data_IF_412007807198
#
_entry.id   IF_412007807198
#
_cell.length_a   1.000
_cell.length_b   1.000
_cell.length_c   1.000
_cell.angle_alpha   90.00
_cell.angle_beta   90.00
_cell.angle_gamma   90.00
#
_symmetry.space_group_name_H-M   'P 1'
#
loop_
_entity.id
_entity.type
_entity.pdbx_description
1 polymer ?
#
# COMPACT_ATOMS: atom_id res chain seq x y z
N UNK A 1 4.00 -14.25 -2.20
CA UNK A 1 4.11 -13.29 -1.82
C UNK A 1 3.20 -12.02 -1.57
N UNK A 2 3.42 -11.55 -0.67
CA UNK A 2 2.37 -10.39 -0.09
C UNK A 2 2.68 -8.98 -0.74
N UNK A 3 1.73 -8.27 -1.27
CA UNK A 3 1.80 -7.07 -1.64
C UNK A 3 1.66 -5.88 -0.67
N UNK A 4 2.80 -4.91 -0.29
CA UNK A 4 2.70 -4.61 0.35
C UNK A 4 2.56 -2.74 0.41
N UNK A 5 1.57 -2.34 1.13
CA UNK A 5 1.19 -0.95 0.71
C UNK A 5 0.86 0.21 1.42
N UNK A 6 0.80 1.56 1.61
CA UNK A 6 0.65 1.88 2.58
C UNK A 6 1.92 2.83 2.81
N UNK A 7 2.22 3.75 3.95
CA UNK A 7 2.80 4.99 4.24
C UNK A 7 4.22 4.53 4.25
N UNK A 8 4.33 3.66 4.87
CA UNK A 8 5.85 3.04 5.15
C UNK A 8 6.49 2.83 3.62
N UNK A 9 6.10 2.96 2.30
CA UNK A 9 6.56 2.75 1.27
C UNK A 9 7.03 4.16 0.83
N UNK A 10 6.27 5.27 1.70
CA UNK A 10 7.00 6.53 0.70
C UNK A 10 8.13 6.71 1.69
N UNK A 11 8.63 6.35 2.73
CA UNK A 11 9.77 6.46 3.75
C UNK A 11 11.03 5.74 3.12
N UNK A 12 10.83 4.66 2.92
CA UNK A 12 11.63 3.25 3.13
C UNK A 12 11.79 2.55 1.43
N UNK A 13 11.02 3.33 0.61
CA UNK A 13 10.71 2.02 -1.06
C UNK A 13 11.52 2.59 -1.50
N UNK A 14 12.25 1.82 -2.32
CA UNK A 14 13.27 2.28 -3.48
C UNK A 14 12.59 2.10 -4.72
N UNK A 15 10.98 2.33 -5.03
CA UNK A 15 10.25 2.26 -6.07
C UNK A 15 10.69 4.04 -6.94
N UNK A 16 11.02 4.26 -7.83
CA UNK A 16 11.12 5.67 -8.81
C UNK A 16 9.94 6.19 -8.98
N UNK A 17 8.52 5.65 -8.28
CA UNK A 17 7.56 6.57 -8.50
C UNK A 17 7.44 7.42 -7.51
N UNK A 18 8.19 7.27 -6.75
CA UNK A 18 8.51 8.64 -4.84
C UNK A 18 8.94 9.88 -5.60
N UNK A 19 10.25 9.58 -6.72
CA UNK A 19 11.65 10.46 -7.62
C UNK A 19 10.88 11.07 -8.16
N UNK A 20 9.57 10.54 -9.17
CA UNK A 20 9.04 11.22 -9.76
C UNK A 20 7.82 12.04 -9.44
N UNK A 21 7.39 11.56 -8.34
CA UNK A 21 6.43 12.43 -7.66
C UNK A 21 6.89 13.44 -6.94
N UNK A 22 8.27 13.25 -6.75
CA UNK A 22 9.15 14.10 -5.44
C UNK A 22 8.47 14.43 -3.96
N UNK A 23 8.18 13.25 -4.13
CA UNK A 23 7.68 13.13 -2.52
C UNK A 23 8.46 12.12 -1.72
N UNK A 24 8.85 12.60 -0.72
CA UNK A 24 9.32 10.82 0.59
C UNK A 24 8.65 11.82 1.78
N UNK A 25 7.93 10.89 2.76
CA UNK A 25 8.03 10.95 3.64
C UNK A 25 8.69 11.15 5.24
N UNK A 26 8.92 11.82 5.92
CA UNK A 26 9.90 11.90 7.20
C UNK A 26 9.11 11.49 8.31
N UNK A 27 8.79 10.34 8.75
CA UNK A 27 8.48 10.14 10.22
C UNK A 27 9.06 9.31 11.32
N UNK A 28 9.12 9.16 12.11
CA UNK A 28 9.29 8.55 13.55
C UNK A 28 8.78 6.92 13.54
N UNK A 29 8.14 6.84 12.88
CA UNK A 29 7.12 5.77 13.13
C UNK A 29 6.58 5.72 11.56
N UNK A 30 6.36 3.93 10.98
CA UNK A 30 6.04 3.80 9.92
C UNK A 30 4.42 2.38 9.78
N UNK A 31 3.78 3.01 8.94
CA UNK A 31 2.86 1.76 9.28
C UNK A 31 2.64 1.18 7.42
N UNK A 32 2.80 0.21 7.69
CA UNK A 32 2.66 -0.86 6.39
C UNK A 32 1.52 -2.03 6.59
N UNK A 33 0.76 -2.03 5.31
CA UNK A 33 -0.52 -2.79 5.46
C UNK A 33 0.00 -4.30 4.57
N UNK A 34 -0.28 -5.16 4.17
CA UNK A 34 0.04 -6.64 3.78
C UNK A 34 -1.87 -7.20 3.94
N UNK A 35 -1.29 -7.32 2.17
CA UNK A 35 -2.57 -8.88 1.94
C UNK A 35 -2.21 -10.18 2.46
N UNK A 36 -1.87 -10.72 2.90
CA UNK A 36 -1.51 -12.07 4.02
C UNK A 36 -2.85 -12.60 5.23
N UNK A 37 -2.87 -13.35 5.05
CA UNK A 37 -3.67 -14.48 5.97
C UNK A 37 -2.88 -14.63 7.63
N UNK A 38 -1.75 -14.35 7.68
CA UNK A 38 -0.67 -14.43 8.76
C UNK A 38 0.14 -13.12 9.22
N UNK A 39 0.59 -13.17 10.13
CA UNK A 39 1.79 -12.03 10.65
C UNK A 39 2.90 -12.05 9.80
N UNK A 40 3.74 -11.13 9.61
CA UNK A 40 4.81 -11.07 8.63
C UNK A 40 5.79 -12.07 9.58
N UNK A 41 6.43 -12.78 8.49
CA UNK A 41 7.89 -13.50 9.56
C UNK A 41 8.73 -12.00 9.43
N UNK A 42 9.45 -12.37 10.93
CA UNK A 42 10.64 -11.42 11.35
C UNK A 42 11.55 -11.13 10.40
N UNK A 43 11.97 -11.21 9.57
CA UNK A 43 13.06 -11.57 8.44
C UNK A 43 12.17 -10.10 7.53
N UNK A 44 11.10 -10.30 6.96
CA UNK A 44 10.02 -9.22 6.60
C UNK A 44 10.48 -7.92 7.23
N UNK A 45 10.05 -7.88 8.68
CA UNK A 45 9.98 -6.77 9.93
C UNK A 45 11.51 -6.22 9.61
N UNK A 46 12.26 -7.09 9.71
CA UNK A 46 13.78 -6.50 9.57
C UNK A 46 13.89 -5.70 8.80
N UNK A 47 14.04 -6.07 7.19
CA UNK A 47 13.99 -6.05 5.83
C UNK A 47 13.05 -4.38 6.19
N UNK A 48 12.00 -4.19 6.50
CA UNK A 48 11.01 -2.89 6.02
C UNK A 48 11.65 -2.30 7.29
N UNK A 49 12.12 -2.72 8.33
CA UNK A 49 12.93 -1.79 9.30
C UNK A 49 14.12 -1.41 8.77
N UNK A 50 14.84 -2.20 8.26
CA UNK A 50 16.11 -1.45 7.76
C UNK A 50 16.02 -0.53 6.22
N UNK A 51 15.00 -0.17 5.59
CA UNK A 51 14.80 0.74 4.55
C UNK A 51 14.21 1.54 4.61
N UNK A 52 13.09 1.65 5.89
CA UNK A 52 12.37 2.98 6.75
C UNK A 52 13.67 3.44 7.40
N UNK A 53 14.99 2.66 7.69
CA UNK A 53 15.73 3.48 8.85
C UNK A 53 15.39 3.79 10.24
N UNK A 54 13.97 2.56 10.51
CA UNK A 54 13.42 2.89 11.85
C UNK A 54 13.86 1.65 12.62
N UNK A 55 13.31 1.79 13.53
CA UNK A 55 13.36 0.78 14.68
C UNK A 55 12.55 -0.43 14.58
N UNK A 56 12.10 -1.67 15.33
CA UNK A 56 10.94 -2.57 14.66
C UNK A 56 9.75 -2.01 15.14
N UNK A 57 10.38 -1.86 16.73
CA UNK A 57 9.26 -1.39 17.40
C UNK A 57 8.62 -0.19 17.64
N UNK A 58 8.97 0.53 16.38
CA UNK A 58 8.71 1.73 15.49
C UNK A 58 7.89 1.75 13.87
N UNK A 59 7.75 0.15 13.92
CA UNK A 59 6.75 -0.39 12.46
C UNK A 59 5.74 -0.94 13.43
N UNK A 60 4.26 -0.43 12.51
CA UNK A 60 3.08 -1.21 12.38
C UNK A 60 2.74 -2.01 11.28
N UNK A 61 2.70 -3.17 11.38
CA UNK A 61 1.89 -3.92 10.14
C UNK A 61 0.37 -4.32 10.37
N UNK A 62 -0.32 -4.07 9.59
CA UNK A 62 -1.35 -4.16 9.47
C UNK A 62 -1.93 -5.36 8.63
N UNK A 63 -2.57 -6.66 8.71
CA UNK A 63 -2.24 -8.11 7.70
C UNK A 63 -3.99 -8.26 7.40
N UNK A 64 -4.43 -8.21 6.41
CA UNK A 64 -6.02 -9.04 5.91
C UNK A 64 -5.40 -10.19 4.98
N UNK A 65 -6.57 -11.30 4.99
CA UNK A 65 -6.58 -12.16 3.86
C UNK A 65 -7.38 -11.12 3.02
N UNK A 66 -7.55 -11.90 1.53
CA UNK A 66 -8.25 -10.84 0.65
C UNK A 66 -9.80 -11.39 0.60
N UNK A 67 -9.79 -12.56 1.45
CA UNK A 67 -11.54 -13.17 1.40
C UNK A 67 -12.16 -12.15 2.93
N UNK A 68 -11.65 -11.86 3.36
CA UNK A 68 -12.04 -10.92 5.07
C UNK A 68 -12.57 -9.74 4.17
N UNK A 69 -13.34 -9.49 5.17
CA UNK A 69 -14.14 -8.22 4.98
C UNK A 69 -13.06 -6.68 4.50
N UNK A 70 -12.32 -6.78 5.86
CA UNK A 70 -11.68 -5.88 5.55
C UNK A 70 -10.10 -6.05 4.32
N UNK A 71 -9.69 -7.30 3.66
CA UNK A 71 -9.35 -6.91 2.63
C UNK A 71 -10.23 -7.17 1.29
N UNK A 72 -11.60 -7.00 1.40
CA UNK A 72 -12.25 -6.78 0.23
C UNK A 72 -12.51 -5.37 0.18
N UNK A 73 -12.85 -4.40 1.27
CA UNK A 73 -13.17 -3.04 1.53
C UNK A 73 -11.67 -2.73 0.70
N UNK A 74 -10.77 -3.06 1.16
CA UNK A 74 -9.27 -2.25 1.17
C UNK A 74 -8.60 -2.13 -0.39
N UNK A 75 -9.16 -3.60 -0.83
CA UNK A 75 -8.97 -3.48 -2.34
C UNK A 75 -9.91 -2.72 -3.17
N UNK A 76 -11.40 -2.43 -2.95
CA UNK A 76 -12.30 -1.94 -3.53
C UNK A 76 -12.15 -0.20 -3.17
N UNK A 77 -11.22 -0.02 -2.26
CA UNK A 77 -11.13 1.68 -2.00
C UNK A 77 -9.70 1.68 -2.57
N UNK A 78 -9.40 0.73 -3.82
CA UNK A 78 -8.44 1.67 -4.59
C UNK A 78 -8.35 2.01 -5.78
N UNK A 79 -10.02 1.92 -5.85
CA UNK A 79 -10.37 2.28 -7.00
C UNK A 79 -9.98 3.47 -7.94
N UNK A 80 -9.71 4.45 -6.90
CA UNK A 80 -8.90 5.85 -7.45
C UNK A 80 -7.47 5.68 -7.58
N UNK A 81 -6.72 4.86 -6.89
CA UNK A 81 -5.62 4.27 -7.06
C UNK A 81 -5.50 4.34 -8.56
N UNK A 82 -5.83 2.72 -8.74
CA UNK A 82 -6.37 2.62 -10.49
C UNK A 82 -6.32 3.35 -10.89
N UNK A 83 -7.06 4.30 -11.01
CA UNK A 83 -7.39 5.24 -12.03
C UNK A 83 -5.78 6.37 -12.45
N UNK A 84 -5.38 6.60 -10.86
CA UNK A 84 -3.72 7.42 -10.98
C UNK A 84 -3.13 6.69 -11.48
N UNK A 85 -2.98 5.66 -11.25
CA UNK A 85 -1.17 4.24 -11.62
C UNK A 85 -1.88 4.81 -13.04
N UNK A 86 -2.91 4.04 -13.48
CA UNK A 86 -3.40 4.08 -14.84
C UNK A 86 -2.88 5.58 -15.90
N UNK A 87 -2.87 6.41 -15.46
CA UNK A 87 -3.04 7.84 -15.88
C UNK A 87 -0.94 7.77 -16.00
N UNK A 88 -0.67 7.78 -14.38
CA UNK A 88 0.74 7.17 -14.54
C UNK A 88 1.41 6.46 -15.37
N UNK A 89 1.17 5.50 -16.06
CA UNK A 89 1.51 4.46 -16.75
C UNK A 89 1.17 5.11 -18.34
N UNK A 90 0.29 5.30 -18.52
CA UNK A 90 0.34 6.28 -19.48
C UNK A 90 0.68 7.70 -20.02
N UNK A 91 1.62 8.27 -19.34
CA UNK A 91 2.69 9.20 -19.08
C UNK A 91 1.43 10.60 -18.92
N UNK A 92 0.64 10.38 -18.37
CA UNK A 92 -0.10 11.74 -18.18
C UNK A 92 0.30 12.83 -17.01
N UNK A 93 0.61 13.37 -17.48
CA UNK A 93 1.18 14.40 -15.90
C UNK A 93 0.42 14.32 -15.16
N UNK A 94 0.83 13.99 -13.70
CA UNK A 94 0.08 14.02 -12.65
C UNK A 94 -0.77 14.81 -11.72
N UNK A 95 0.78 15.89 -11.92
CA UNK A 95 0.35 17.34 -11.82
C UNK A 95 -0.73 17.95 -12.25
N UNK A 96 -1.27 17.56 -13.54
CA UNK A 96 -2.36 18.14 -13.93
C UNK A 96 -4.12 17.29 -13.15
N UNK A 97 -3.54 16.95 -12.40
CA UNK A 97 -5.00 15.94 -11.95
C UNK A 97 -4.68 16.93 -10.00
N UNK A 98 -5.98 17.44 -10.14
CA UNK A 98 -6.31 18.88 -8.98
C UNK A 98 -7.09 17.75 -8.05
N UNK A 99 -7.98 16.55 -8.63
CA UNK A 99 -8.52 16.12 -7.25
C UNK A 99 -9.33 15.24 -7.52
N UNK A 100 -9.82 13.79 -7.50
CA UNK A 100 -10.45 12.96 -7.73
C UNK A 100 -11.42 12.36 -6.36
N UNK A 101 -12.44 11.48 -6.79
CA UNK A 101 -13.39 10.79 -6.45
C UNK A 101 -13.39 9.81 -6.91
N UNK A 102 -13.56 8.37 -6.45
CA UNK A 102 -14.39 7.12 -6.85
C UNK A 102 -15.48 6.41 -5.94
N UNK A 103 -15.86 6.04 -6.57
CA UNK A 103 -16.96 4.67 -5.45
C UNK A 103 -16.40 3.45 -6.29
N UNK A 104 -16.81 2.51 -5.47
CA UNK A 104 -16.91 0.41 -6.54
C UNK A 104 -17.69 0.23 -5.29
N UNK A 105 -18.57 -0.36 -6.31
CA UNK A 105 -19.21 -1.96 -5.11
C UNK A 105 -18.08 -2.44 -4.43
N UNK A 106 -18.86 -3.30 -2.94
CA UNK A 106 -17.49 -4.62 -2.10
C UNK A 106 -18.38 -5.48 -2.94
N UNK A 107 -17.73 -6.23 -3.70
CA UNK A 107 -18.11 -7.82 -4.08
C UNK A 107 -18.53 -8.62 -2.49
N UNK A 108 -19.45 -9.43 -2.99
CA UNK A 108 -19.81 -10.13 -1.86
C UNK A 108 -18.63 -11.00 -1.20
N UNK A 109 -19.22 -11.67 -0.13
CA UNK A 109 -18.22 -12.30 0.68
C UNK A 109 -18.10 -14.12 -0.03
N UNK A 110 -17.19 -14.04 -0.65
CA UNK A 110 -16.71 -15.32 -0.99
C UNK A 110 -15.71 -16.09 -0.29
N UNK A 111 -16.18 -17.64 0.22
CA UNK A 111 -15.37 -18.45 0.89
C UNK A 111 -13.96 -18.52 0.63
N UNK A 112 -13.36 -18.36 -0.93
CA UNK A 112 -12.43 -19.01 -1.31
C UNK A 112 -11.44 -18.11 -2.06
N UNK A 113 -10.37 -17.86 -2.23
CA UNK A 113 -9.45 -17.14 -3.01
C UNK A 113 -9.43 -18.02 -4.06
N UNK A 114 -9.62 -17.34 -5.58
CA UNK A 114 -9.20 -17.64 -6.53
C UNK A 114 -8.54 -16.87 -7.43
#
# INVERSE_FOLDING_TARGET
CAIGSGPARALGSSEKLFDELDYRDKAESAVLVLEADRPPPPALVEQVAKACKLAPDRLTFIYAPTSSLAGTVQIAARCLEVALHKAHELHFPLDHIVDGIATAPLPPPQPDFV
#
